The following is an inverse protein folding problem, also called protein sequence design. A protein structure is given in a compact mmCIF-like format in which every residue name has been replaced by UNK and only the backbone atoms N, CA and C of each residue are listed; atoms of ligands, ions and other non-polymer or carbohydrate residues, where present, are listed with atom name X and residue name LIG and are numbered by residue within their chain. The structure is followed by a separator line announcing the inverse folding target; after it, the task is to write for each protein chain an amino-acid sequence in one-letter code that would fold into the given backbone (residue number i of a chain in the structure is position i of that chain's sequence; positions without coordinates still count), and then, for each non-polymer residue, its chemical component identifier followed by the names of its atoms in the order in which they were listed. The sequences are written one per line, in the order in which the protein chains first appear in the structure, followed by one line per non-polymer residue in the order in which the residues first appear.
data_IF_586683518581
#
_entry.id   IF_586683518581
#
_cell.length_a   1.000
_cell.length_b   1.000
_cell.length_c   1.000
_cell.angle_alpha   90.00
_cell.angle_beta   90.00
_cell.angle_gamma   90.00
#
_symmetry.space_group_name_H-M   'P 1'
#
loop_
_entity.id
_entity.type
_entity.pdbx_description
1 polymer ?
#
# COMPACT_ATOMS: atom_id res chain seq x y z
N UNK A 1 14.61 -10.11 12.64
CA UNK A 1 13.76 -9.35 13.46
C UNK A 1 13.43 -8.61 12.40
N UNK A 2 12.08 -8.78 11.51
CA UNK A 2 11.55 -7.66 10.92
C UNK A 2 10.58 -6.76 12.03
N UNK A 3 11.09 -5.92 11.78
CA UNK A 3 10.51 -4.27 12.29
C UNK A 3 9.08 -4.94 11.41
N UNK A 4 8.14 -4.23 11.50
CA UNK A 4 6.92 -4.11 11.69
C UNK A 4 6.88 -2.91 11.36
N UNK A 5 6.77 -2.19 10.21
CA UNK A 5 6.66 -0.39 9.91
C UNK A 5 5.16 -0.58 10.29
N UNK A 6 4.99 0.13 11.36
CA UNK A 6 3.64 0.20 11.89
C UNK A 6 3.34 1.32 10.66
N UNK A 7 2.56 0.92 9.99
CA UNK A 7 1.68 2.01 9.29
C UNK A 7 0.58 2.60 9.76
N UNK A 8 0.63 4.16 10.54
CA UNK A 8 0.05 4.80 11.35
C UNK A 8 -1.15 5.13 10.21
N UNK A 9 -2.46 4.71 10.58
CA UNK A 9 -3.84 4.86 9.97
C UNK A 9 -4.70 4.28 9.72
N UNK A 10 -5.49 4.20 11.22
CA UNK A 10 -7.10 3.94 10.67
C UNK A 10 -7.27 5.75 10.07
N UNK A 11 -6.49 6.36 9.74
CA UNK A 11 -7.01 7.71 9.01
C UNK A 11 -5.91 8.57 8.13
N UNK A 12 -5.95 8.37 6.94
CA UNK A 12 -4.75 8.81 5.76
C UNK A 12 -4.70 10.04 5.95
N UNK A 13 -4.02 10.66 6.81
CA UNK A 13 -3.37 11.37 7.03
C UNK A 13 -1.72 10.94 7.38
N UNK A 14 -1.00 11.85 7.25
CA UNK A 14 0.57 11.62 7.71
C UNK A 14 1.17 10.72 7.42
N UNK A 15 1.21 9.88 6.89
CA UNK A 15 2.51 9.38 6.47
C UNK A 15 3.56 9.95 5.28
N UNK A 16 4.05 10.54 5.99
CA UNK A 16 5.07 11.95 5.31
C UNK A 16 6.37 10.85 4.71
N UNK A 17 6.01 10.09 3.54
CA UNK A 17 7.17 9.42 2.74
C UNK A 17 8.21 10.21 2.42
N UNK A 18 8.12 11.43 2.75
CA UNK A 18 8.66 12.70 2.41
C UNK A 18 9.99 12.95 3.11
N UNK A 19 10.01 12.58 4.58
CA UNK A 19 11.02 12.31 5.83
C UNK A 19 11.63 11.19 5.34
N UNK A 20 10.74 10.19 4.79
CA UNK A 20 12.09 8.50 5.04
C UNK A 20 12.66 8.47 3.69
N UNK A 21 14.20 8.22 4.49
CA UNK A 21 15.62 7.67 3.58
C UNK A 21 15.06 6.66 2.56
N UNK A 22 15.78 7.05 1.53
CA UNK A 22 15.33 6.07 0.20
C UNK A 22 15.74 4.64 0.47
N UNK A 23 16.34 3.77 1.99
CA UNK A 23 16.26 2.45 2.03
C UNK A 23 14.93 2.51 3.13
N UNK A 24 14.24 3.71 3.53
CA UNK A 24 12.95 3.80 4.16
C UNK A 24 12.16 3.14 2.99
N UNK A 25 12.10 4.07 2.35
CA UNK A 25 11.16 4.04 0.66
C UNK A 25 10.84 2.99 0.40
N UNK A 26 12.09 2.54 -0.30
CA UNK A 26 12.28 0.82 -0.84
C UNK A 26 12.02 -0.21 -0.02
N UNK A 27 11.82 -0.40 1.18
CA UNK A 27 11.68 -1.09 2.20
C UNK A 27 9.81 -1.66 2.46
N UNK A 28 9.36 0.32 2.32
CA UNK A 28 8.29 0.20 2.04
C UNK A 28 7.55 0.05 0.90
N UNK A 29 7.90 0.24 -0.12
CA UNK A 29 7.46 -0.06 -1.31
C UNK A 29 7.47 -1.91 -2.09
N UNK A 30 8.88 -2.59 -1.21
CA UNK A 30 8.39 -3.67 -1.11
C UNK A 30 7.42 -4.63 -0.48
N UNK A 31 6.92 -3.74 1.11
CA UNK A 31 6.02 -4.17 1.42
C UNK A 31 4.54 -3.97 1.63
N UNK A 32 4.32 -2.76 0.42
CA UNK A 32 3.40 -2.75 -0.44
C UNK A 32 2.93 -3.38 -1.38
N UNK A 33 3.97 -3.42 -2.33
CA UNK A 33 4.00 -4.40 -3.11
C UNK A 33 3.72 -6.39 -2.82
N UNK A 34 3.86 -6.36 -1.55
CA UNK A 34 4.20 -7.78 -1.07
C UNK A 34 2.19 -7.84 -0.55
N UNK A 35 1.62 -6.55 0.03
CA UNK A 35 0.50 -6.03 0.38
C UNK A 35 -0.53 -6.02 -0.35
N UNK A 36 -0.30 -5.47 -1.65
CA UNK A 36 -0.63 -5.72 -3.43
C UNK A 36 -1.18 -7.00 -3.61
N UNK A 37 0.09 -7.69 -3.68
CA UNK A 37 0.12 -9.62 -4.09
C UNK A 37 -0.22 -9.96 -3.05
N UNK A 38 -0.90 -9.62 -1.76
CA UNK A 38 -1.60 -10.38 -0.90
C UNK A 38 -3.31 -10.12 -1.22
N UNK A 39 -3.16 -9.17 -1.82
CA UNK A 39 -4.26 -8.57 -1.84
C UNK A 39 -5.16 -9.25 -3.56
N UNK A 40 -4.37 -9.00 -4.59
CA UNK A 40 -4.46 -9.55 -5.41
C UNK A 40 -4.93 -11.11 -5.41
N UNK A 41 -4.26 -12.03 -4.50
CA UNK A 41 -4.96 -13.24 -4.13
C UNK A 41 -6.29 -13.50 -3.45
N UNK A 42 -6.32 -12.36 -3.25
CA UNK A 42 -8.17 -12.56 -2.60
C UNK A 42 -9.09 -11.66 -3.38
N UNK A 43 -8.37 -11.41 -4.83
CA UNK A 43 -9.37 -11.03 -5.74
C UNK A 43 -11.04 -11.31 -5.54
N UNK A 44 -12.13 -10.90 -5.17
CA UNK A 44 -13.84 -11.95 -5.57
C UNK A 44 -13.73 -11.65 -6.57
N UNK A 45 -14.12 -12.97 -7.05
CA UNK A 45 -15.10 -13.71 -8.52
C UNK A 45 -15.96 -12.93 -8.94
N UNK A 46 -16.60 -12.10 -7.89
CA UNK A 46 -17.92 -11.89 -8.16
C UNK A 46 -17.36 -10.31 -8.66
N UNK A 47 -17.08 -9.14 -9.51
CA UNK A 47 -16.62 -7.99 -9.99
C UNK A 47 -18.01 -7.04 -9.27
N UNK A 48 -19.24 -7.62 -9.34
CA UNK A 48 -20.46 -7.05 -8.82
C UNK A 48 -20.91 -6.98 -7.26
N UNK A 49 -19.85 -7.18 -6.90
CA UNK A 49 -20.35 -7.70 -5.20
C UNK A 49 -19.54 -6.58 -4.55
N UNK A 50 -20.17 -5.68 -3.46
CA UNK A 50 -19.61 -4.87 -2.34
C UNK A 50 -18.22 -5.27 -2.08
N UNK A 51 -17.91 -6.85 -1.70
CA UNK A 51 -16.23 -7.00 -1.53
C UNK A 51 -15.72 -6.76 -2.96
N UNK A 52 -15.79 -6.66 -3.89
CA UNK A 52 -15.07 -6.57 -4.72
C UNK A 52 -14.49 -4.67 -4.79
N UNK A 53 -15.58 -4.21 -4.62
CA UNK A 53 -16.12 -2.71 -4.24
C UNK A 53 -14.79 -2.32 -3.25
N UNK A 54 -14.98 -2.63 -2.46
CA UNK A 54 -13.59 -3.33 -0.92
C UNK A 54 -12.54 -3.48 -1.23
N UNK A 55 -12.43 -4.37 -1.88
CA UNK A 55 -11.09 -4.64 -2.52
C UNK A 55 -10.38 -4.22 -3.46
N UNK A 56 -11.19 -3.18 -4.68
CA UNK A 56 -10.96 -1.89 -5.53
C UNK A 56 -10.64 -0.80 -4.62
N UNK A 57 -11.27 -0.56 -3.68
CA UNK A 57 -10.98 0.80 -2.96
C UNK A 57 -9.44 0.44 -2.32
N UNK A 58 -9.04 -0.54 -1.77
CA UNK A 58 -7.61 -0.72 -1.16
C UNK A 58 -6.73 -0.97 -2.26
N UNK A 59 -6.81 -1.40 -3.38
CA UNK A 59 -6.19 -1.36 -4.03
C UNK A 59 -5.99 -0.52 -4.88
N UNK A 60 -6.73 0.50 -4.97
CA UNK A 60 -6.77 1.68 -5.65
C UNK A 60 -5.71 2.78 -4.33
N UNK A 61 -6.03 2.32 -3.39
CA UNK A 61 -5.28 3.03 -2.16
C UNK A 61 -3.74 2.72 -2.19
N UNK A 62 -3.54 1.38 -2.24
CA UNK A 62 -2.17 0.71 -2.33
C UNK A 62 -1.41 1.04 -3.57
N UNK A 63 -2.11 1.32 -4.53
CA UNK A 63 -1.70 1.74 -5.96
C UNK A 63 -1.14 3.58 -5.85
N UNK A 64 -2.11 4.01 -5.39
CA UNK A 64 -1.52 5.49 -4.90
C UNK A 64 -0.51 5.50 -4.14
N UNK A 65 -0.35 4.91 -2.74
CA UNK A 65 0.58 5.00 -2.68
C UNK A 65 1.99 4.67 -2.53
N UNK A 66 2.08 3.35 -3.77
CA UNK A 66 2.99 2.57 -4.13
C UNK A 66 3.75 4.23 -5.36
N UNK A 67 2.61 4.93 -5.96
CA UNK A 67 3.26 5.91 -6.93
C UNK A 67 3.86 6.99 -6.22
N UNK A 68 2.88 7.63 -5.40
CA UNK A 68 4.10 8.53 -4.11
C UNK A 68 5.21 8.05 -3.36
N UNK A 69 5.65 6.89 -3.36
CA UNK A 69 6.69 6.31 -2.59
C UNK A 69 7.88 6.14 -4.11
N UNK A 70 7.41 5.70 -5.29
CA UNK A 70 8.30 5.68 -7.05
C UNK A 70 8.31 6.75 -7.21
N UNK A 71 7.90 7.71 -6.79
CA UNK A 71 7.85 9.48 -7.25
C UNK A 71 8.96 10.20 -6.29
N UNK A 72 8.98 9.72 -4.84
CA UNK A 72 9.99 10.23 -4.13
C UNK A 72 11.43 9.59 -4.57
N UNK A 73 11.32 7.90 -5.09
CA UNK A 73 12.35 7.80 -5.20
C UNK A 73 13.28 7.58 -6.68
N UNK A 74 12.20 8.27 -7.56
CA UNK A 74 13.32 9.11 -8.54
C UNK A 74 13.89 10.19 -8.94
#
# INVERSE_FOLDING_TARGET
MGEIVSFPGNEPEELDFADMDEDQLRACLEELRDRLAALDRQEPADMNSEAYETWAEEHEDLEDMMDEVLELLD
#
